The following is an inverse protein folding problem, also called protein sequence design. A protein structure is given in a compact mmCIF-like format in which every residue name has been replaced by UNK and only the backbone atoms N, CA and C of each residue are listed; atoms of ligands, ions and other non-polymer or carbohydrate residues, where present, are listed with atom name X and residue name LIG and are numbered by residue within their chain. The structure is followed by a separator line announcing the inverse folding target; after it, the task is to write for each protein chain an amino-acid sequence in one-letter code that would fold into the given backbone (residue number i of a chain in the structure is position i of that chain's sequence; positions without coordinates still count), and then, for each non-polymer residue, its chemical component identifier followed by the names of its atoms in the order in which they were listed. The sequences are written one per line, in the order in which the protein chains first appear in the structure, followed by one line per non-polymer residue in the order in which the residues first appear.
data_IF_893072681544
#
_entry.id   IF_893072681544
#
_cell.length_a   1.000
_cell.length_b   1.000
_cell.length_c   1.000
_cell.angle_alpha   90.00
_cell.angle_beta   90.00
_cell.angle_gamma   90.00
#
_symmetry.space_group_name_H-M   'P 1'
#
loop_
_entity.id
_entity.type
_entity.pdbx_description
1 polymer ?
#
# COMPACT_ATOMS: atom_id res chain seq x y z
N UNK A 1 13.38 35.77 -13.45
CA UNK A 1 12.38 35.11 -13.10
C UNK A 1 12.96 33.38 -12.45
N UNK A 2 12.86 32.88 -11.92
CA UNK A 2 13.91 31.67 -11.86
C UNK A 2 12.26 30.56 -11.96
N UNK A 3 12.27 29.99 -12.86
CA UNK A 3 11.24 28.84 -12.64
C UNK A 3 12.15 27.62 -12.48
N UNK A 4 11.69 27.02 -11.38
CA UNK A 4 12.27 25.59 -10.51
C UNK A 4 11.57 24.72 -10.82
N UNK A 5 11.78 23.83 -12.18
CA UNK A 5 11.44 22.89 -12.44
C UNK A 5 11.49 21.78 -11.41
N UNK A 6 10.65 21.24 -10.71
CA UNK A 6 11.24 20.14 -9.72
C UNK A 6 11.12 18.79 -10.52
N UNK A 7 12.57 18.55 -10.88
CA UNK A 7 13.34 17.51 -11.50
C UNK A 7 13.77 16.74 -10.67
N UNK A 8 12.83 15.47 -10.66
CA UNK A 8 13.56 14.52 -9.26
C UNK A 8 14.90 14.03 -10.33
N UNK A 9 15.89 14.20 -9.62
CA UNK A 9 17.46 13.88 -10.22
C UNK A 9 16.85 12.36 -10.13
N UNK A 10 17.53 11.49 -11.02
CA UNK A 10 17.09 9.76 -11.07
C UNK A 10 19.03 10.06 -10.20
N UNK A 11 18.79 9.11 -8.99
CA UNK A 11 20.15 8.90 -8.84
C UNK A 11 21.17 8.08 -9.84
N UNK A 12 22.49 8.72 -9.48
CA UNK A 12 23.32 7.85 -10.90
C UNK A 12 22.87 6.37 -10.89
N UNK A 13 23.55 5.75 -12.24
CA UNK A 13 22.71 4.42 -12.44
C UNK A 13 23.39 2.91 -11.50
N UNK A 14 24.46 3.53 -10.39
CA UNK A 14 25.05 2.44 -9.84
C UNK A 14 24.51 2.75 -8.41
N UNK A 15 23.76 1.96 -7.82
CA UNK A 15 23.35 2.13 -6.09
C UNK A 15 22.49 1.36 -6.07
N UNK A 16 21.97 0.60 -4.89
CA UNK A 16 20.74 0.37 -4.18
C UNK A 16 20.51 1.00 -3.45
N UNK A 17 18.98 0.84 -3.58
CA UNK A 17 18.15 1.70 -2.35
C UNK A 17 18.72 1.94 -0.96
N UNK A 18 19.35 1.26 -0.23
CA UNK A 18 19.83 1.39 1.15
C UNK A 18 21.35 2.23 0.74
N UNK A 19 22.01 1.73 -0.19
CA UNK A 19 23.27 2.93 -1.06
C UNK A 19 22.90 4.58 -0.64
N UNK A 20 21.72 4.34 -1.27
CA UNK A 20 21.55 5.97 -1.54
C UNK A 20 20.61 6.80 -0.19
N UNK A 21 19.72 5.90 0.49
CA UNK A 21 19.26 6.23 1.74
C UNK A 21 20.55 6.50 2.41
N UNK A 22 22.00 5.71 3.14
CA UNK A 22 22.81 6.01 3.66
C UNK A 22 23.50 7.50 3.17
N UNK A 23 23.65 7.19 2.05
CA UNK A 23 24.33 8.99 1.52
C UNK A 23 23.88 9.70 1.37
N UNK A 24 22.06 10.13 1.70
CA UNK A 24 21.24 11.00 2.07
C UNK A 24 21.11 11.33 3.28
N UNK A 25 21.52 10.05 3.98
CA UNK A 25 21.61 9.88 5.62
C UNK A 25 22.91 11.17 5.89
N UNK A 26 23.84 10.86 5.49
CA UNK A 26 25.04 11.82 6.14
C UNK A 26 24.85 13.11 5.72
N UNK A 27 23.55 13.54 4.94
CA UNK A 27 23.45 14.80 4.84
C UNK A 27 22.41 15.60 6.50
N UNK A 28 22.22 14.69 6.73
CA UNK A 28 21.23 15.08 8.27
C UNK A 28 22.21 15.14 9.47
N UNK A 29 21.74 16.61 9.81
CA UNK A 29 22.38 16.65 11.74
C UNK A 29 21.21 15.91 12.87
N UNK A 30 22.03 16.01 13.64
CA UNK A 30 20.95 15.63 15.20
C UNK A 30 20.25 17.20 15.17
N UNK A 31 20.48 18.07 15.10
CA UNK A 31 19.29 19.05 14.78
C UNK A 31 17.90 18.90 13.94
N UNK A 32 18.16 18.59 12.63
CA UNK A 32 17.41 17.61 11.68
C UNK A 32 16.21 16.91 12.17
N UNK A 33 16.93 15.82 13.57
CA UNK A 33 16.16 14.84 13.65
C UNK A 33 16.05 13.36 13.16
N UNK A 34 15.06 12.74 12.92
CA UNK A 34 15.63 11.45 12.20
C UNK A 34 15.35 11.71 10.71
N UNK A 35 16.00 10.98 10.02
CA UNK A 35 16.35 10.79 8.45
C UNK A 35 14.35 10.57 7.98
N UNK A 36 14.08 11.44 6.82
CA UNK A 36 12.64 10.97 6.29
C UNK A 36 12.71 10.93 4.93
N UNK A 37 12.23 9.93 4.81
CA UNK A 37 12.13 9.11 3.40
C UNK A 37 10.58 9.18 2.84
N UNK A 38 10.68 9.46 1.28
CA UNK A 38 9.09 8.97 1.06
C UNK A 38 8.96 7.92 0.08
N UNK A 39 7.76 6.99 0.29
CA UNK A 39 7.78 5.29 -0.12
C UNK A 39 6.41 5.40 -1.41
N UNK A 40 6.74 5.68 -2.17
CA UNK A 40 5.46 5.28 -3.21
C UNK A 40 5.55 3.50 -3.89
N UNK A 41 4.27 3.59 -4.67
CA UNK A 41 4.48 2.18 -5.91
C UNK A 41 3.96 2.76 -6.73
N UNK A 42 4.18 2.31 -7.84
CA UNK A 42 3.80 2.67 -9.21
C UNK A 42 2.61 1.81 -9.77
N UNK A 43 1.58 2.63 -10.28
CA UNK A 43 0.43 1.41 -10.67
C UNK A 43 0.72 0.87 -11.61
N UNK A 44 0.52 0.01 -12.27
CA UNK A 44 0.79 -0.95 -13.70
C UNK A 44 -0.24 -0.23 -14.20
N UNK A 45 0.00 -0.08 -15.46
CA UNK A 45 -0.79 0.56 -16.73
C UNK A 45 -1.26 2.08 -16.69
N UNK A 46 -0.85 2.71 -15.49
CA UNK A 46 -1.17 4.00 -15.58
C UNK A 46 0.08 5.12 -15.61
N UNK A 47 -0.19 6.39 -16.06
CA UNK A 47 0.96 7.25 -16.84
C UNK A 47 2.38 6.80 -15.49
N UNK A 48 3.58 7.13 -15.75
CA UNK A 48 4.69 7.18 -15.79
C UNK A 48 4.58 8.40 -14.15
N UNK A 49 4.75 7.50 -13.04
CA UNK A 49 4.59 8.77 -11.34
C UNK A 49 3.38 8.51 -10.92
N UNK A 50 2.46 7.70 -11.65
CA UNK A 50 1.02 7.65 -11.16
C UNK A 50 1.09 6.43 -9.63
N UNK A 51 0.82 6.56 -8.45
CA UNK A 51 0.94 5.64 -7.34
C UNK A 51 -0.44 5.18 -7.10
N UNK A 52 -0.16 3.43 -6.79
CA UNK A 52 -1.02 3.07 -6.30
C UNK A 52 -2.29 3.24 -5.51
N UNK A 53 -3.54 2.82 -5.82
CA UNK A 53 -4.24 3.51 -4.73
C UNK A 53 -3.98 3.08 -3.06
N UNK A 54 -3.65 1.94 -2.77
CA UNK A 54 -3.19 1.80 -1.95
C UNK A 54 -1.64 1.01 -1.54
N UNK A 55 -0.78 1.09 -0.83
CA UNK A 55 0.23 0.19 -0.48
C UNK A 55 0.26 -1.15 -0.55
N UNK A 56 0.29 -1.96 -1.16
CA UNK A 56 0.67 -3.19 -1.14
C UNK A 56 1.80 -3.96 -0.53
N UNK A 57 0.76 -4.70 0.96
CA UNK A 57 1.58 -4.75 1.75
C UNK A 57 2.88 -5.65 1.49
N UNK A 58 2.54 -6.70 0.78
CA UNK A 58 3.62 -7.81 0.36
C UNK A 58 5.26 -7.11 -0.04
N UNK A 59 4.65 -5.74 -1.15
CA UNK A 59 6.03 -5.24 -2.04
C UNK A 59 6.54 -4.34 -0.79
N UNK A 60 5.67 -3.88 0.27
CA UNK A 60 5.97 -2.33 1.27
C UNK A 60 7.10 -3.44 2.23
N UNK A 61 6.82 -4.75 2.79
CA UNK A 61 7.40 -5.40 3.71
C UNK A 61 8.95 -6.26 3.21
N UNK A 62 9.09 -6.27 1.74
CA UNK A 62 9.68 -6.53 1.04
C UNK A 62 11.16 -5.26 1.24
N UNK A 63 10.57 -4.20 1.07
CA UNK A 63 11.43 -3.11 1.22
C UNK A 63 12.06 -2.83 2.49
N UNK A 64 10.77 -2.67 3.64
CA UNK A 64 11.68 -2.05 4.90
C UNK A 64 12.17 -3.40 5.40
N UNK A 65 11.91 -5.04 5.27
CA UNK A 65 12.97 -5.92 5.47
C UNK A 65 14.57 -5.20 4.95
N UNK A 66 14.49 -4.97 4.09
CA UNK A 66 15.76 -4.10 3.15
C UNK A 66 16.52 -3.21 3.65
N UNK A 67 15.50 -2.40 4.89
CA UNK A 67 16.47 -1.33 5.26
C UNK A 67 17.36 -1.34 6.45
N UNK A 68 18.66 -0.92 6.07
CA UNK A 68 19.74 -0.79 7.10
C UNK A 68 19.22 -0.57 8.50
N UNK A 69 18.49 0.93 8.50
CA UNK A 69 17.92 1.55 9.56
C UNK A 69 16.55 1.44 9.52
N UNK A 70 16.07 1.25 10.75
CA UNK A 70 14.45 0.70 10.54
C UNK A 70 13.91 2.33 11.88
N UNK A 71 14.85 3.11 12.03
CA UNK A 71 14.26 4.20 12.54
C UNK A 71 13.76 5.16 11.78
N UNK A 72 14.50 4.99 10.50
CA UNK A 72 13.85 6.51 9.56
C UNK A 72 11.98 6.42 9.91
N UNK A 73 12.18 8.07 9.31
CA UNK A 73 10.64 8.11 9.09
C UNK A 73 10.58 7.90 7.53
N UNK A 74 9.37 7.13 7.32
CA UNK A 74 8.73 6.75 6.39
C UNK A 74 7.42 7.79 5.62
N UNK A 75 7.13 8.45 4.78
CA UNK A 75 6.08 9.49 4.18
C UNK A 75 5.69 8.52 3.12
N UNK A 76 4.64 7.56 3.50
CA UNK A 76 3.63 6.75 2.14
C UNK A 76 2.83 8.34 1.13
N UNK A 77 3.33 7.70 -0.16
CA UNK A 77 2.37 8.91 -0.81
C UNK A 77 1.75 7.91 -1.82
N UNK A 78 0.51 8.08 -1.33
CA UNK A 78 -0.29 7.16 -1.50
C UNK A 78 -1.75 7.37 -1.34
N UNK A 79 -2.39 7.01 -1.85
CA UNK A 79 -4.13 7.98 -2.63
C UNK A 79 -5.25 7.79 -1.24
N UNK A 80 -4.98 6.04 -0.42
CA UNK A 80 -6.19 5.90 0.82
C UNK A 80 -5.51 6.03 1.82
N UNK A 81 -4.07 7.20 2.34
CA UNK A 81 -3.77 8.04 3.14
C UNK A 81 -3.54 7.02 4.50
N UNK A 82 -4.24 7.24 5.37
CA UNK A 82 -3.91 6.41 6.88
C UNK A 82 -4.79 5.54 6.93
N UNK A 83 -5.25 4.76 5.70
CA UNK A 83 -5.37 3.27 5.96
C UNK A 83 -4.06 2.37 5.35
N UNK A 84 -3.59 2.96 4.49
CA UNK A 84 -1.91 2.33 4.03
C UNK A 84 -1.06 2.31 5.42
N UNK A 85 -1.15 3.94 6.22
CA UNK A 85 -0.38 4.23 7.32
C UNK A 85 -0.45 3.08 8.21
N UNK A 86 -1.77 2.68 9.15
CA UNK A 86 -2.39 1.74 9.67
C UNK A 86 -1.80 0.48 9.46
N UNK A 87 -2.18 0.25 8.12
CA UNK A 87 -1.90 -1.18 7.66
C UNK A 87 -0.23 -1.83 7.56
N UNK A 88 0.83 -0.82 7.51
CA UNK A 88 2.19 -0.66 7.28
C UNK A 88 2.53 -0.68 8.99
N UNK A 89 2.06 0.30 9.81
CA UNK A 89 2.09 0.46 11.45
C UNK A 89 1.88 -0.76 12.12
N UNK A 90 0.60 -1.58 11.44
CA UNK A 90 0.13 -2.70 12.00
C UNK A 90 1.66 -4.11 11.39
N UNK A 91 2.13 -4.10 10.57
CA UNK A 91 2.77 -5.15 10.09
C UNK A 91 4.32 -5.04 10.44
N UNK A 92 4.53 -3.86 11.10
CA UNK A 92 6.15 -3.57 11.31
C UNK A 92 6.02 -3.56 12.62
N UNK A 93 4.75 -2.91 13.74
CA UNK A 93 4.80 -2.71 14.91
C UNK A 93 5.58 -4.52 15.50
N UNK A 94 6.57 -4.22 16.96
CA UNK A 94 7.13 -5.25 17.69
C UNK A 94 5.56 -5.85 18.47
N UNK A 95 4.86 -4.76 19.16
CA UNK A 95 3.61 -5.14 20.08
C UNK A 95 2.72 -5.59 18.82
N UNK A 96 2.34 -7.00 18.66
CA UNK A 96 1.91 -7.86 17.96
C UNK A 96 0.43 -7.96 19.04
N UNK A 97 -0.22 -7.27 18.59
CA UNK A 97 -1.69 -7.47 19.10
C UNK A 97 -2.56 -7.59 18.51
N UNK A 98 -3.75 -8.52 18.59
CA UNK A 98 -4.80 -8.94 17.58
C UNK A 98 -5.94 -8.07 17.72
N UNK A 99 -5.96 -7.31 18.94
CA UNK A 99 -7.42 -6.16 18.92
C UNK A 99 -6.61 -4.98 17.72
N UNK A 100 -5.94 -4.97 17.61
CA UNK A 100 -5.29 -3.93 16.37
C UNK A 100 -5.56 -4.37 15.08
N UNK A 101 -6.14 -5.95 14.57
CA UNK A 101 -6.38 -6.20 13.62
C UNK A 101 -7.84 -6.41 13.76
N UNK A 102 -8.63 -6.63 14.89
CA UNK A 102 -9.91 -6.74 14.97
C UNK A 102 -10.77 -5.81 15.13
N UNK A 103 -9.67 -4.18 15.40
CA UNK A 103 -10.25 -2.86 14.92
C UNK A 103 -10.37 -2.65 13.90
N UNK A 104 -9.13 -2.81 13.24
CA UNK A 104 -9.04 -2.61 11.62
C UNK A 104 -10.18 -3.62 10.85
N UNK A 105 -10.64 -4.53 11.21
CA UNK A 105 -11.79 -5.30 10.65
C UNK A 105 -12.98 -4.78 10.79
N UNK A 106 -13.37 -3.77 12.22
CA UNK A 106 -14.30 -3.44 12.23
C UNK A 106 -14.39 -2.36 10.98
N UNK A 107 -13.59 -1.92 10.67
CA UNK A 107 -13.74 -1.09 9.35
C UNK A 107 -13.73 -1.06 8.23
N UNK A 108 -13.72 -2.46 7.91
CA UNK A 108 -13.51 -3.21 6.43
C UNK A 108 -14.59 -4.19 6.42
N UNK A 109 -15.00 -4.49 7.45
CA UNK A 109 -15.83 -5.82 6.98
C UNK A 109 -17.24 -5.56 6.09
N UNK A 110 -18.13 -4.53 6.34
CA UNK A 110 -19.07 -4.32 5.55
C UNK A 110 -18.85 -3.88 4.01
N UNK A 111 -17.68 -3.11 3.71
CA UNK A 111 -16.94 -2.94 2.51
C UNK A 111 -16.72 -4.60 1.81
N UNK A 112 -16.20 -5.43 2.51
CA UNK A 112 -15.43 -6.49 2.26
C UNK A 112 -16.45 -7.74 1.79
N UNK A 113 -17.96 -7.44 2.56
CA UNK A 113 -18.91 -8.47 2.88
C UNK A 113 -19.71 -7.74 1.16
N UNK A 114 -19.56 -6.47 1.36
CA UNK A 114 -20.06 -6.12 -0.40
C UNK A 114 -19.67 -6.63 -1.34
N UNK A 115 -18.17 -6.59 -1.18
CA UNK A 115 -17.51 -6.40 -2.39
C UNK A 115 -17.08 -8.31 -2.61
N UNK A 116 -16.92 -8.78 -1.88
CA UNK A 116 -16.34 -10.24 -2.07
C UNK A 116 -16.51 -11.63 -0.52
N UNK A 117 -17.84 -12.21 -0.63
CA UNK A 117 -18.71 -12.51 0.68
C UNK A 117 -17.75 -13.80 1.21
N UNK A 118 -16.78 -14.51 0.05
CA UNK A 118 -15.91 -15.60 0.52
C UNK A 118 -14.75 -15.13 1.41
N UNK A 119 -14.08 -13.77 0.75
CA UNK A 119 -13.02 -13.45 1.08
C UNK A 119 -13.34 -12.92 2.89
N UNK A 120 -15.28 -12.18 2.81
CA UNK A 120 -15.38 -11.86 4.52
C UNK A 120 -15.31 -13.08 5.06
N UNK A 121 -15.59 -14.46 4.82
CA UNK A 121 -15.69 -15.43 5.62
C UNK A 121 -14.17 -16.54 6.18
N UNK A 122 -13.62 -15.90 5.15
CA UNK A 122 -11.95 -16.41 4.81
C UNK A 122 -11.39 -15.30 6.44
N UNK A 123 -11.22 -13.97 6.06
CA UNK A 123 -10.90 -12.98 7.08
C UNK A 123 -11.77 -13.52 8.52
N UNK A 124 -12.91 -13.64 8.72
CA UNK A 124 -13.48 -14.41 9.92
C UNK A 124 -12.80 -15.34 10.49
N UNK A 125 -12.86 -16.37 9.75
CA UNK A 125 -11.71 -17.22 10.49
C UNK A 125 -10.65 -17.15 10.87
N UNK A 126 -9.69 -16.17 10.07
CA UNK A 126 -8.76 -15.78 10.40
C UNK A 126 -8.53 -15.58 11.87
N UNK A 127 -9.72 -14.58 12.05
CA UNK A 127 -9.57 -14.23 13.22
C UNK A 127 -10.00 -14.51 14.57
N UNK A 128 -10.25 -15.85 14.13
CA UNK A 128 -10.83 -16.77 15.16
C UNK A 128 -9.33 -17.31 16.14
N UNK A 129 -8.28 -17.53 15.90
CA UNK A 129 -7.35 -17.67 16.43
C UNK A 129 -7.38 -16.88 17.67
N UNK A 130 -7.14 -16.43 19.07
CA UNK A 130 -6.76 -15.29 19.78
C UNK A 130 -5.21 -15.41 19.82
N UNK A 131 -4.61 -16.25 19.64
CA UNK A 131 -2.94 -16.56 20.36
C UNK A 131 -2.18 -16.35 19.17
N UNK A 132 -2.33 -15.98 17.75
CA UNK A 132 -1.72 -16.02 16.31
C UNK A 132 -1.91 -14.08 16.45
N UNK A 133 -1.03 -13.79 15.31
CA UNK A 133 -1.43 -12.70 14.65
C UNK A 133 -1.00 -12.63 13.38
N UNK A 134 -2.02 -12.82 13.10
CA UNK A 134 -1.73 -13.20 10.78
C UNK A 134 -2.16 -11.55 10.14
N UNK A 135 -0.75 -10.86 10.41
CA UNK A 135 -1.37 -9.05 10.01
C UNK A 135 -1.15 -8.98 8.27
N UNK A 136 -0.26 -10.12 7.61
CA UNK A 136 0.41 -10.42 6.21
C UNK A 136 -1.13 -10.86 5.53
N UNK A 137 -1.73 -11.97 5.85
CA UNK A 137 -2.30 -12.74 5.33
C UNK A 137 -3.42 -11.51 5.65
N UNK A 138 -3.94 -11.26 6.86
CA UNK A 138 -5.39 -10.26 7.01
C UNK A 138 -5.80 -9.37 5.80
N UNK A 139 -4.34 -8.78 5.55
CA UNK A 139 -4.14 -7.36 4.70
C UNK A 139 -4.04 -7.95 3.17
N UNK A 140 -3.19 -8.98 2.98
CA UNK A 140 -3.65 -9.85 1.64
C UNK A 140 -5.07 -9.87 1.06
N UNK A 141 -5.79 -10.92 1.87
CA UNK A 141 -7.16 -10.57 1.47
C UNK A 141 -8.06 -9.72 0.99
N UNK A 142 -7.83 -8.43 2.67
CA UNK A 142 -8.25 -7.18 2.03
C UNK A 142 -7.81 -6.39 0.66
N UNK A 143 -7.15 -6.45 0.73
CA UNK A 143 -6.57 -6.07 -1.18
C UNK A 143 -7.20 -6.92 -1.98
N UNK A 144 -7.08 -8.03 -1.90
CA UNK A 144 -7.74 -9.27 -2.18
C UNK A 144 -9.28 -8.72 -3.18
N UNK A 145 -9.73 -8.65 -2.13
CA UNK A 145 -11.46 -8.47 -1.55
C UNK A 145 -11.61 -6.89 -2.08
N UNK A 146 -10.79 -5.67 -2.35
CA UNK A 146 -11.10 -4.41 -2.71
C UNK A 146 -10.65 -4.05 -4.07
N UNK A 147 -9.84 -5.13 -4.81
CA UNK A 147 -9.85 -5.09 -6.30
C UNK A 147 -10.96 -6.17 -6.72
N UNK A 148 -11.13 -6.73 -6.35
CA UNK A 148 -12.78 -7.67 -6.97
C UNK A 148 -13.73 -7.03 -7.63
N UNK A 149 -14.16 -5.99 -7.24
CA UNK A 149 -15.60 -5.31 -8.13
C UNK A 149 -15.04 -4.42 -9.50
N UNK A 150 -14.04 -3.91 -9.23
CA UNK A 150 -13.51 -3.59 -10.76
C UNK A 150 -13.04 -4.82 -11.92
N UNK A 151 -12.62 -5.68 -11.05
CA UNK A 151 -12.32 -6.66 -12.15
C UNK A 151 -13.63 -7.53 -12.37
N UNK A 152 -14.98 -7.56 -11.71
CA UNK A 152 -15.89 -7.98 -12.05
C UNK A 152 -16.68 -7.18 -12.91
N UNK A 153 -16.62 -6.36 -12.84
CA UNK A 153 -17.59 -5.37 -13.40
C UNK A 153 -16.62 -5.37 -14.93
N UNK A 154 -15.33 -5.38 -15.15
CA UNK A 154 -14.83 -5.21 -16.43
C UNK A 154 -14.56 -6.35 -17.00
N UNK A 155 -15.11 -7.51 -16.40
CA UNK A 155 -15.11 -9.07 -16.98
C UNK A 155 -16.61 -9.09 -17.48
N UNK A 156 -17.80 -8.91 -17.18
CA UNK A 156 -18.83 -8.19 -17.42
C UNK A 156 -18.90 -7.66 -18.66
N UNK A 157 -18.03 -6.32 -18.78
CA UNK A 157 -18.81 -5.55 -19.38
C UNK A 157 -18.20 -6.28 -20.75
N UNK A 158 -16.57 -6.60 -20.92
CA UNK A 158 -15.84 -7.51 -21.69
C UNK A 158 -17.09 -8.73 -22.40
N UNK A 159 -17.59 -9.48 -21.69
CA UNK A 159 -18.31 -10.53 -21.47
C UNK A 159 -19.88 -10.28 -22.58
N UNK A 160 -20.30 -9.56 -22.19
CA UNK A 160 -21.52 -8.77 -22.74
C UNK A 160 -21.21 -7.59 -23.76
N UNK A 161 -20.14 -7.11 -24.30
CA UNK A 161 -19.72 -6.42 -25.24
C UNK A 161 -20.41 -4.88 -24.83
N UNK A 162 -20.62 -4.41 -23.65
CA UNK A 162 -20.94 -3.15 -23.08
C UNK A 162 -20.57 -1.78 -22.96
N UNK A 163 -20.39 -1.28 -24.51
CA UNK A 163 -18.95 -0.55 -24.85
C UNK A 163 -19.33 0.85 -24.48
N UNK A 164 -20.59 0.88 -23.83
CA UNK A 164 -20.39 2.09 -22.77
C UNK A 164 -19.78 2.19 -21.39
N UNK A 165 -20.38 0.67 -20.79
CA UNK A 165 -19.08 0.96 -19.60
C UNK A 165 -17.36 0.24 -20.36
N UNK A 166 -17.00 -0.69 -21.38
CA UNK A 166 -15.76 -0.55 -21.67
C UNK A 166 -15.10 0.96 -21.77
N UNK A 167 -15.95 1.45 -22.78
CA UNK A 167 -15.51 3.20 -22.54
C UNK A 167 -15.14 3.88 -21.51
N UNK A 168 -16.31 3.67 -20.52
CA UNK A 168 -16.49 4.41 -19.36
C UNK A 168 -14.42 4.19 -18.61
N UNK A 169 -14.67 5.89 -18.20
CA UNK A 169 -13.26 6.13 -17.57
C UNK A 169 -13.12 5.34 -16.16
N UNK A 170 -14.51 4.76 -15.95
CA UNK A 170 -14.98 4.18 -14.38
C UNK A 170 -13.45 2.94 -14.32
N UNK A 171 -13.05 2.19 -15.17
CA UNK A 171 -12.29 1.08 -14.89
C UNK A 171 -10.75 1.13 -15.17
N UNK A 172 -10.46 3.30 -15.94
CA UNK A 172 -9.31 3.40 -15.49
C UNK A 172 -8.59 4.76 -14.88
N UNK A 173 -9.61 5.13 -14.71
CA UNK A 173 -9.51 6.41 -12.79
C UNK A 173 -9.90 5.70 -11.92
N UNK A 174 -9.13 6.11 -11.18
CA UNK A 174 -9.35 5.81 -8.94
C UNK A 174 -10.02 7.13 -8.70
#
# INVERSE_FOLDING_TARGET
MSTASTATRRPPAEGTDNYWIREAGKTWKEEDGKQKIHYSQPAPGKRPGAHTDTIVLDTFLAFYEKLEDKQIDIMLEVKDKNLSAVKCVNATLPEKRLSLLEKEWGRYKYTILEKAAADYQSIRTLLKDKSAYPVTEFYRLIEDALATVKRQLLKLAEKYEEVYLLQSLYFYLD
#
